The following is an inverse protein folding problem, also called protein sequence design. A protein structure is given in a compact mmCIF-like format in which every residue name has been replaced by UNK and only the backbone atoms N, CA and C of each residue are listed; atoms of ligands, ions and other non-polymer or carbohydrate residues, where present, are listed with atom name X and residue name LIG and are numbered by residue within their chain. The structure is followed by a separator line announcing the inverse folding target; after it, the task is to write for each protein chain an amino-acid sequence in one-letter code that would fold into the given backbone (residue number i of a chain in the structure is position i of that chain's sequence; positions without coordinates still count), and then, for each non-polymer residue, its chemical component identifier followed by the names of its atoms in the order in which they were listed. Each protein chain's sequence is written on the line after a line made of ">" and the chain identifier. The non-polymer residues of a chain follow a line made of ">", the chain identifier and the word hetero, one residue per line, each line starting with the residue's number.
data_IF_010626139564
#
_entry.id   IF_010626139564
#
_cell.length_a   1.000
_cell.length_b   1.000
_cell.length_c   1.000
_cell.angle_alpha   90.00
_cell.angle_beta   90.00
_cell.angle_gamma   90.00
#
_symmetry.space_group_name_H-M   'P 1'
#
loop_
_entity.id
_entity.type
_entity.pdbx_description
1 polymer ?
#
# COMPACT_ATOMS: atom_id res chain seq x y z
N UNK A 1 10.22 0.16 -0.86
CA UNK A 1 9.78 -0.79 -2.01
C UNK A 1 8.49 -1.79 -1.92
N UNK A 2 7.53 -2.36 -2.00
CA UNK A 2 6.84 -3.48 -2.15
C UNK A 2 8.14 -4.43 -1.25
N UNK A 3 7.19 -4.95 0.08
CA UNK A 3 8.29 -6.23 0.62
C UNK A 3 7.25 -7.51 -0.38
N UNK A 4 8.46 -8.20 -0.84
CA UNK A 4 7.67 -9.17 -1.47
C UNK A 4 6.93 -10.35 -0.78
N UNK A 5 6.01 -10.79 -0.73
CA UNK A 5 5.37 -11.74 0.11
C UNK A 5 6.20 -13.18 -0.16
N UNK A 6 6.51 -13.21 0.97
CA UNK A 6 7.37 -14.46 1.09
C UNK A 6 7.19 -15.73 0.51
N UNK A 7 5.43 -15.72 0.29
CA UNK A 7 5.13 -16.64 -0.17
C UNK A 7 4.94 -17.16 -1.54
N UNK A 8 4.87 -16.39 -2.35
CA UNK A 8 5.03 -16.34 -3.67
C UNK A 8 6.38 -16.03 -3.92
N UNK A 9 7.39 -16.06 -3.57
CA UNK A 9 8.74 -16.09 -3.75
C UNK A 9 9.25 -17.56 -3.51
N UNK A 10 8.55 -17.92 -2.53
CA UNK A 10 8.51 -19.45 -1.97
C UNK A 10 8.06 -20.28 -3.50
N UNK A 11 6.95 -20.04 -3.90
CA UNK A 11 6.56 -20.54 -4.60
C UNK A 11 6.93 -20.50 -6.32
N UNK A 12 7.67 -19.20 -6.61
CA UNK A 12 8.56 -19.03 -7.35
C UNK A 12 10.24 -19.57 -7.72
N UNK A 13 10.57 -20.38 -6.32
CA UNK A 13 11.52 -20.90 -6.45
C UNK A 13 11.35 -22.74 -6.54
N UNK A 14 10.27 -23.36 -5.94
CA UNK A 14 9.76 -24.92 -5.58
C UNK A 14 9.40 -25.28 -6.93
N UNK A 15 8.50 -24.12 -7.93
CA UNK A 15 7.64 -24.79 -9.26
C UNK A 15 8.24 -23.87 -10.20
N UNK A 16 9.02 -25.00 -10.95
CA UNK A 16 9.76 -24.35 -11.95
C UNK A 16 8.49 -24.15 -13.25
N UNK A 17 8.63 -23.18 -13.83
CA UNK A 17 7.56 -22.48 -15.31
C UNK A 17 6.51 -21.91 -14.36
N UNK A 18 6.35 -21.36 -12.89
CA UNK A 18 5.64 -20.36 -12.60
C UNK A 18 6.46 -19.18 -12.91
N UNK A 19 5.65 -17.85 -13.32
CA UNK A 19 6.23 -16.77 -13.80
C UNK A 19 5.38 -15.90 -13.04
N UNK A 20 5.70 -14.32 -12.70
CA UNK A 20 4.84 -13.62 -12.37
C UNK A 20 4.54 -12.44 -14.20
N UNK A 21 3.19 -12.24 -14.33
CA UNK A 21 2.42 -11.43 -15.49
C UNK A 21 2.46 -9.90 -15.27
N UNK A 22 2.87 -9.45 -15.89
CA UNK A 22 2.50 -7.69 -15.96
C UNK A 22 1.21 -7.65 -16.29
N UNK A 23 0.18 -6.53 -15.68
CA UNK A 23 -0.48 -6.13 -15.97
C UNK A 23 -0.43 -5.42 -17.40
N UNK A 24 -1.68 -5.53 -18.27
CA UNK A 24 -1.38 -4.24 -19.36
C UNK A 24 -2.05 -3.16 -18.92
N UNK A 25 -1.78 -2.13 -19.67
CA UNK A 25 -2.31 -0.69 -19.43
C UNK A 25 -3.77 -0.67 -19.56
N UNK A 26 -4.27 -1.57 -20.82
CA UNK A 26 -6.01 -1.05 -20.34
C UNK A 26 -6.41 -2.25 -19.72
N UNK A 27 -6.02 -3.08 -19.04
CA UNK A 27 -6.62 -3.98 -17.79
C UNK A 27 -6.46 -2.82 -16.50
N UNK A 28 -5.50 -2.05 -16.43
CA UNK A 28 -5.80 -1.14 -15.01
C UNK A 28 -6.35 -0.31 -15.28
N UNK A 29 -6.42 0.48 -16.64
CA UNK A 29 -7.46 1.71 -16.60
C UNK A 29 -8.84 0.94 -16.22
N UNK A 30 -9.61 -0.09 -16.72
CA UNK A 30 -10.74 -0.90 -16.61
C UNK A 30 -10.68 -1.22 -15.06
N UNK A 31 -9.75 -1.82 -14.70
CA UNK A 31 -9.90 -1.91 -13.22
C UNK A 31 -10.03 -0.63 -12.43
N UNK A 32 -9.57 0.38 -12.77
CA UNK A 32 -9.53 1.60 -11.94
C UNK A 32 -11.18 2.59 -11.94
N UNK A 33 -11.63 2.27 -13.44
CA UNK A 33 -13.17 2.72 -13.41
C UNK A 33 -13.73 2.00 -12.87
N UNK A 34 -13.89 0.67 -12.02
CA UNK A 34 -14.70 0.22 -11.04
C UNK A 34 -14.36 0.44 -9.95
N UNK A 35 -12.89 0.36 -9.59
CA UNK A 35 -11.94 0.09 -8.26
C UNK A 35 -11.09 1.51 -7.95
N UNK A 36 -12.19 2.85 -7.71
CA UNK A 36 -10.61 4.33 -7.94
C UNK A 36 -9.43 4.27 -7.03
N UNK A 37 -9.69 3.07 -5.91
CA UNK A 37 -8.53 3.17 -4.63
C UNK A 37 -7.19 2.30 -5.22
N UNK A 38 -7.65 1.43 -6.55
CA UNK A 38 -6.39 0.99 -7.21
C UNK A 38 -5.23 1.80 -7.86
N UNK A 39 -4.35 1.93 -7.42
CA UNK A 39 -3.00 2.75 -8.12
C UNK A 39 -2.34 1.75 -9.18
N UNK A 40 -1.59 1.76 -10.40
CA UNK A 40 -0.40 1.21 -11.04
C UNK A 40 0.68 1.41 -10.00
N UNK A 41 1.26 -0.21 -9.90
CA UNK A 41 2.55 0.06 -9.41
C UNK A 41 3.89 -0.81 -10.35
N UNK A 42 4.76 -0.07 -10.29
CA UNK A 42 5.97 -0.59 -10.96
C UNK A 42 6.81 -1.85 -9.95
N UNK A 43 6.68 -2.82 -10.01
CA UNK A 43 7.84 -3.77 -9.37
C UNK A 43 9.15 -3.34 -10.08
N UNK A 44 10.27 -2.69 -9.15
CA UNK A 44 11.40 -2.68 -9.98
C UNK A 44 11.86 -4.56 -10.26
N UNK A 45 13.30 -4.37 -10.89
CA UNK A 45 13.68 -5.41 -11.14
C UNK A 45 14.26 -6.45 -10.06
N UNK A 46 13.92 -7.94 -10.47
CA UNK A 46 14.37 -8.46 -8.98
C UNK A 46 13.70 -8.13 -7.04
N UNK A 47 12.46 -7.38 -7.35
CA UNK A 47 11.64 -7.52 -6.27
C UNK A 47 11.03 -9.10 -5.92
N UNK A 48 11.19 -10.10 -6.97
CA UNK A 48 10.50 -11.39 -6.70
C UNK A 48 12.35 -12.69 -6.79
N UNK A 49 12.18 -13.56 -6.86
CA UNK A 49 13.01 -14.30 -7.04
C UNK A 49 12.63 -14.65 -8.98
N UNK A 50 13.59 -14.96 -9.45
CA UNK A 50 13.70 -14.92 -11.01
C UNK A 50 12.81 -14.03 -11.93
N UNK A 51 12.68 -12.35 -10.86
CA UNK A 51 11.77 -11.64 -11.54
C UNK A 51 13.54 -10.79 -12.84
N UNK A 52 13.29 -10.77 -13.97
CA UNK A 52 14.53 -10.42 -14.65
C UNK A 52 14.33 -8.98 -15.37
N UNK A 53 13.05 -8.61 -15.38
CA UNK A 53 12.16 -7.65 -15.87
C UNK A 53 11.21 -6.96 -14.52
N UNK A 54 11.22 -5.11 -14.90
CA UNK A 54 10.32 -4.75 -13.92
C UNK A 54 8.54 -4.91 -14.66
N UNK A 55 7.80 -4.88 -13.65
CA UNK A 55 6.58 -5.41 -14.12
C UNK A 55 5.68 -4.45 -13.59
N UNK A 56 4.53 -4.04 -13.96
CA UNK A 56 3.36 -2.97 -13.90
C UNK A 56 2.41 -3.93 -13.04
N UNK A 57 1.83 -4.02 -12.19
CA UNK A 57 0.84 -4.27 -11.32
C UNK A 57 -0.11 -3.29 -10.81
N UNK A 58 -0.79 -3.85 -9.96
CA UNK A 58 -1.47 -2.60 -8.85
C UNK A 58 -1.70 -2.83 -7.58
N UNK A 59 -1.60 -1.67 -7.02
CA UNK A 59 -1.24 -2.05 -5.66
C UNK A 59 -2.97 -1.21 -5.05
N UNK A 60 -3.21 -1.73 -3.56
CA UNK A 60 -4.46 -0.58 -2.94
C UNK A 60 -3.51 -0.37 -1.03
N UNK A 61 -3.76 1.16 -0.74
CA UNK A 61 -3.06 1.09 0.02
C UNK A 61 -4.28 0.63 1.22
N UNK A 62 -3.73 -0.10 2.24
CA UNK A 62 -4.11 -0.06 3.59
C UNK A 62 -4.88 1.01 4.53
N UNK A 63 -6.26 1.25 4.77
CA UNK A 63 -6.48 2.24 5.35
C UNK A 63 -7.18 1.66 6.64
N UNK A 64 -6.86 2.60 7.58
CA UNK A 64 -6.72 2.96 9.09
C UNK A 64 -7.90 3.45 9.56
N UNK A 65 -9.46 2.60 9.63
CA UNK A 65 -10.66 3.21 9.62
C UNK A 65 -10.82 3.42 11.42
N UNK A 66 -11.23 4.82 12.10
CA UNK A 66 -11.34 4.64 13.33
C UNK A 66 -13.51 5.55 13.58
N UNK A 67 -13.60 5.21 14.47
CA UNK A 67 -14.80 6.10 14.91
C UNK A 67 -14.88 7.28 14.72
N UNK A 68 -15.97 8.39 13.99
CA UNK A 68 -15.93 9.84 13.97
C UNK A 68 -15.78 10.49 15.00
N UNK A 69 -16.12 10.04 16.43
CA UNK A 69 -15.56 10.54 17.80
C UNK A 69 -14.57 9.75 18.34
N UNK A 70 -14.09 9.31 17.55
CA UNK A 70 -12.32 8.99 17.91
C UNK A 70 -11.65 9.85 18.41
N UNK A 71 -10.94 9.86 19.67
CA UNK A 71 -9.99 11.11 20.07
C UNK A 71 -9.19 11.52 19.36
N UNK A 72 -8.82 12.99 19.41
CA UNK A 72 -7.82 13.47 18.62
C UNK A 72 -6.21 12.83 19.07
N UNK A 73 -6.44 13.58 20.63
CA UNK A 73 -5.48 13.73 21.25
C UNK A 73 -4.58 11.98 21.06
N UNK A 74 -5.67 10.85 21.33
CA UNK A 74 -5.25 9.43 20.99
C UNK A 74 -4.89 9.24 19.04
N UNK A 75 -5.58 9.83 18.47
CA UNK A 75 -5.47 9.46 16.94
C UNK A 75 -3.66 10.22 16.47
N UNK A 76 -3.99 11.30 17.03
CA UNK A 76 -2.24 12.17 17.24
C UNK A 76 -1.38 11.19 17.63
N UNK A 77 -1.58 10.14 18.99
CA UNK A 77 -0.46 9.65 19.73
C UNK A 77 -0.30 8.65 18.41
N UNK A 78 -1.16 8.28 18.44
CA UNK A 78 -1.28 6.26 17.39
C UNK A 78 -0.72 7.03 15.70
N UNK A 79 -0.70 7.93 15.31
CA UNK A 79 -0.14 8.23 14.10
C UNK A 79 1.30 8.78 14.15
N UNK A 80 1.81 9.30 15.48
CA UNK A 80 3.16 9.63 15.81
C UNK A 80 3.72 8.44 15.40
N UNK A 81 2.93 7.40 16.50
CA UNK A 81 3.90 6.17 17.24
C UNK A 81 4.10 5.41 15.44
N UNK A 82 2.96 5.21 14.81
CA UNK A 82 2.93 4.66 13.39
C UNK A 82 4.34 4.99 12.51
N UNK A 83 4.39 6.36 12.51
CA UNK A 83 5.25 7.23 11.87
C UNK A 83 6.36 6.98 11.99
N UNK A 84 6.69 7.31 13.82
CA UNK A 84 7.91 7.32 13.79
C UNK A 84 8.82 6.35 14.61
N UNK A 85 7.90 5.17 14.76
CA UNK A 85 8.07 3.49 14.70
C UNK A 85 8.01 2.24 14.07
N UNK A 86 7.79 3.05 12.49
CA UNK A 86 7.60 1.94 11.18
C UNK A 86 8.50 1.14 11.19
N UNK A 87 9.84 1.41 11.42
CA UNK A 87 10.77 0.17 11.13
C UNK A 87 10.47 -0.60 12.09
N UNK A 88 10.61 -0.74 13.69
CA UNK A 88 10.75 -1.41 14.98
C UNK A 88 9.00 -2.12 14.72
N UNK A 89 8.09 -1.41 14.27
CA UNK A 89 6.66 -1.96 14.31
C UNK A 89 6.30 -3.58 13.70
N UNK A 90 6.92 -3.41 12.35
CA UNK A 90 7.00 -4.32 11.91
C UNK A 90 8.07 -4.88 10.72
N UNK A 91 9.21 -5.04 10.99
CA UNK A 91 9.79 -5.52 9.70
C UNK A 91 9.50 -6.19 9.01
N UNK A 92 8.27 -7.13 8.55
CA UNK A 92 7.89 -8.20 7.72
C UNK A 92 6.79 -7.48 6.97
N UNK A 93 6.14 -6.79 7.28
CA UNK A 93 4.92 -6.45 7.14
C UNK A 93 4.74 -4.47 6.67
N UNK A 94 3.36 -4.01 6.47
CA UNK A 94 2.53 -3.09 6.14
C UNK A 94 3.54 -2.29 6.59
N UNK A 95 3.52 -1.60 7.74
CA UNK A 95 4.26 -0.58 8.07
C UNK A 95 5.98 0.19 8.12
N UNK A 96 6.42 -0.52 7.15
CA UNK A 96 7.69 -0.89 6.95
C UNK A 96 7.53 0.40 5.94
N UNK A 97 6.36 0.58 5.02
CA UNK A 97 5.98 1.21 3.81
C UNK A 97 4.87 2.30 3.79
N UNK A 98 4.53 2.24 5.23
CA UNK A 98 3.24 3.46 5.63
C UNK A 98 4.35 5.00 4.96
N UNK A 99 3.36 5.20 3.93
CA UNK A 99 4.21 6.58 3.18
C UNK A 99 2.35 7.59 3.36
N UNK A 100 2.89 8.64 3.82
CA UNK A 100 1.87 9.90 3.70
C UNK A 100 0.97 9.69 2.38
N UNK A 101 0.15 9.47 2.05
CA UNK A 101 -0.35 9.12 0.59
C UNK A 101 -1.91 9.92 0.97
N UNK A 102 -1.99 10.98 0.37
CA UNK A 102 -3.57 11.55 -0.12
C UNK A 102 -4.41 10.89 -1.51
N UNK A 103 -4.85 9.70 -0.48
CA UNK A 103 -5.87 9.13 -1.84
C UNK A 103 -7.02 10.06 -1.67
N UNK A 104 -7.47 10.58 -2.61
CA UNK A 104 -8.68 11.13 -3.33
C UNK A 104 -9.59 10.45 -3.47
N UNK A 105 -9.82 9.14 -3.79
CA UNK A 105 -10.64 7.96 -4.07
C UNK A 105 -11.21 7.47 -2.36
N UNK A 106 -10.50 7.47 -1.78
CA UNK A 106 -10.83 6.84 -0.14
C UNK A 106 -11.51 8.01 1.02
N UNK A 107 -10.77 9.10 0.31
CA UNK A 107 -11.51 10.75 1.00
C UNK A 107 -12.87 10.74 0.55
N UNK A 108 -13.15 10.42 -0.28
CA UNK A 108 -14.75 10.74 -1.08
C UNK A 108 -15.66 9.38 -0.40
N UNK A 109 -15.36 8.35 0.26
CA UNK A 109 -15.97 7.59 0.93
C UNK A 109 -15.35 7.68 2.20
N UNK A 110 -14.30 7.95 2.65
CA UNK A 110 -13.57 8.25 4.21
C UNK A 110 -13.51 9.38 4.40
N UNK A 111 -13.99 9.99 5.39
CA UNK A 111 -13.48 11.57 5.22
C UNK A 111 -11.84 11.48 6.43
N UNK A 112 -11.06 12.05 6.05
CA UNK A 112 -10.00 11.85 7.01
C UNK A 112 -10.49 12.79 8.52
N UNK A 113 -9.53 11.55 9.23
CA UNK A 113 -10.03 12.20 10.62
C UNK A 113 -9.09 13.62 10.92
N UNK A 114 -9.44 14.33 11.99
CA UNK A 114 -9.32 15.93 12.06
C UNK A 114 -7.53 15.70 12.48
N UNK A 115 -7.04 14.80 13.01
CA UNK A 115 -5.80 14.61 13.73
C UNK A 115 -4.90 14.35 12.77
N UNK A 116 -5.23 13.26 11.42
CA UNK A 116 -5.01 12.95 10.31
C UNK A 116 -4.48 14.28 9.32
N UNK A 117 -5.58 15.18 8.93
CA UNK A 117 -5.77 16.27 8.59
C UNK A 117 -4.77 17.18 9.21
N UNK A 118 -4.73 17.54 10.03
CA UNK A 118 -3.74 18.31 10.93
C UNK A 118 -2.39 17.80 10.73
N UNK A 119 -1.68 16.74 10.83
CA UNK A 119 -0.76 16.15 10.88
C UNK A 119 -0.01 16.17 9.31
N UNK A 120 -0.77 15.52 8.22
CA UNK A 120 -0.13 15.30 7.18
C UNK A 120 -0.78 16.92 6.54
N UNK A 121 -1.33 17.93 6.87
CA UNK A 121 -1.77 19.03 6.17
C UNK A 121 -2.53 19.03 4.77
N UNK A 122 -3.63 17.57 5.30
CA UNK A 122 -4.18 17.58 4.27
C UNK A 122 -5.22 18.78 3.80
N UNK A 123 -5.66 19.02 2.38
CA UNK A 123 -6.24 19.97 2.28
C UNK A 123 -8.57 19.21 2.66
#
# INVERSE_FOLDING_TARGET
>A
GPVPLREINNWLEQFAGIRLLALDQQLIRSLRLNFPWLMPHKLPVNSFSYQAEALTGIVWNPVLVVRGDFPVKLATTLLSLMFSQKETLNPQFLFKNIVRTDNIAYRKVYPYHSAAKKMFRFK
#
